data_IF_537434959430
#
_entry.id   IF_537434959430
#
_cell.length_a   1.000
_cell.length_b   1.000
_cell.length_c   1.000
_cell.angle_alpha   90.00
_cell.angle_beta   90.00
_cell.angle_gamma   90.00
#
_symmetry.space_group_name_H-M   'P 1'
#
loop_
_entity.id
_entity.type
_entity.pdbx_description
1 polymer ?
#
# COMPACT_ATOMS: atom_id res chain seq x y z
N UNK A 1 -2.56 12.98 7.36
CA UNK A 1 -3.62 13.76 6.79
C UNK A 1 -4.60 13.10 6.26
N UNK A 2 -3.74 12.37 5.30
CA UNK A 2 -4.34 11.99 3.73
C UNK A 2 -4.69 10.63 4.06
N UNK A 3 -4.26 9.76 4.87
CA UNK A 3 -4.59 8.73 5.09
C UNK A 3 -5.85 8.43 5.98
N UNK A 4 -5.35 9.06 6.99
CA UNK A 4 -6.57 9.13 8.31
C UNK A 4 -7.60 9.96 7.66
N UNK A 5 -7.96 10.97 6.84
CA UNK A 5 -9.46 11.23 6.20
C UNK A 5 -9.82 9.96 5.26
N UNK A 6 -8.99 9.44 4.66
CA UNK A 6 -9.44 8.34 3.39
C UNK A 6 -9.90 7.10 4.95
N UNK A 7 -9.53 7.31 6.10
CA UNK A 7 -9.95 6.05 6.80
C UNK A 7 -11.67 6.56 7.74
N UNK A 8 -11.14 7.52 7.79
CA UNK A 8 -12.61 8.37 8.50
C UNK A 8 -13.77 8.05 7.09
N UNK A 9 -13.74 8.02 6.19
CA UNK A 9 -14.85 8.64 4.90
C UNK A 9 -15.35 7.24 4.77
N UNK A 10 -14.55 6.30 4.72
CA UNK A 10 -14.80 4.78 4.40
C UNK A 10 -14.06 3.74 5.36
N UNK A 11 -13.87 3.65 6.10
CA UNK A 11 -13.42 2.54 7.45
C UNK A 11 -12.13 1.83 7.33
N UNK A 12 -12.14 0.84 7.50
CA UNK A 12 -10.64 0.22 7.06
C UNK A 12 -10.32 -0.47 5.97
N UNK A 13 -9.06 -0.43 5.55
CA UNK A 13 -8.43 -0.88 4.37
C UNK A 13 -8.07 -2.49 4.75
N UNK A 14 -8.57 -3.39 3.45
CA UNK A 14 -7.90 -4.61 3.83
C UNK A 14 -6.83 -4.78 3.44
N UNK A 15 -6.43 -3.94 2.99
CA UNK A 15 -4.57 -4.13 2.88
C UNK A 15 -4.32 -2.24 2.17
N UNK A 16 -3.05 -2.40 3.00
CA UNK A 16 -2.26 0.09 2.97
C UNK A 16 -1.32 -0.74 1.71
N UNK A 17 -1.36 -0.23 0.59
CA UNK A 17 -0.02 -0.53 -0.45
C UNK A 17 0.93 0.28 -0.24
N UNK A 18 2.23 0.24 0.10
CA UNK A 18 3.02 1.45 -0.91
C UNK A 18 3.97 0.56 -1.85
N UNK A 19 3.76 1.97 -2.86
CA UNK A 19 4.38 1.21 -4.14
C UNK A 19 5.97 2.01 -3.95
N UNK A 20 6.92 0.72 -3.91
CA UNK A 20 8.55 1.35 -3.57
C UNK A 20 9.10 0.19 -4.75
N UNK A 21 10.12 0.96 -5.17
CA UNK A 21 11.38 -0.27 -5.77
C UNK A 21 11.67 -1.68 -4.85
N UNK A 22 11.65 -1.24 -3.20
CA UNK A 22 12.44 -1.82 -2.37
C UNK A 22 11.61 -2.98 -2.22
N UNK A 23 10.11 -2.83 -2.52
CA UNK A 23 8.83 -3.75 -1.91
C UNK A 23 8.93 -5.57 -3.02
N UNK A 24 8.23 -6.54 -2.53
CA UNK A 24 7.81 -7.60 -2.98
C UNK A 24 7.44 -7.37 -4.57
N UNK A 25 8.30 -8.28 -5.55
CA UNK A 25 7.83 -8.23 -6.94
C UNK A 25 6.54 -8.57 -7.24
N UNK A 26 5.75 -7.47 -7.60
CA UNK A 26 4.37 -7.66 -8.24
C UNK A 26 4.27 -9.16 -8.87
N UNK A 27 3.69 -10.31 -8.48
CA UNK A 27 3.32 -11.83 -9.27
C UNK A 27 1.84 -11.52 -9.81
N UNK A 28 1.36 -13.07 -10.15
CA UNK A 28 -0.08 -13.36 -10.63
C UNK A 28 -0.39 -13.47 -9.39
N UNK A 29 0.23 -14.20 -8.00
CA UNK A 29 -0.09 -14.65 -6.91
C UNK A 29 -0.75 -13.79 -5.88
N UNK A 30 0.21 -12.30 -6.15
CA UNK A 30 -0.31 -11.64 -5.41
C UNK A 30 -1.91 -10.67 -5.93
N UNK A 31 -1.62 -10.81 -7.19
CA UNK A 31 -2.87 -10.22 -8.08
C UNK A 31 -3.78 -10.91 -7.98
N UNK A 32 -4.19 -12.32 -7.06
CA UNK A 32 -5.27 -13.24 -7.43
C UNK A 32 -5.70 -13.14 -5.81
N UNK A 33 -4.43 -13.03 -4.48
CA UNK A 33 -4.48 -12.60 -3.48
C UNK A 33 -5.11 -10.88 -3.17
N UNK A 34 -4.61 -10.16 -3.76
CA UNK A 34 -5.48 -8.47 -3.76
C UNK A 34 -6.75 -8.32 -4.21
N UNK A 35 -7.25 -9.15 -5.46
CA UNK A 35 -8.49 -9.18 -5.73
C UNK A 35 -9.64 -9.67 -5.49
N UNK A 36 -9.15 -10.54 -3.74
CA UNK A 36 -10.34 -10.89 -3.14
C UNK A 36 -10.61 -10.02 -1.97
N UNK A 37 -9.38 -8.88 -1.98
CA UNK A 37 -9.84 -7.61 -0.86
C UNK A 37 -10.76 -6.90 -1.57
N UNK A 38 -11.71 -6.08 -0.78
CA UNK A 38 -12.99 -5.48 -0.97
C UNK A 38 -12.36 -3.98 -1.24
N UNK A 39 -11.35 -3.35 -0.61
CA UNK A 39 -10.99 -2.61 0.24
C UNK A 39 -9.61 -1.98 -0.01
N UNK A 40 -8.48 -1.53 -0.45
CA UNK A 40 -7.10 -1.39 -1.26
C UNK A 40 -6.92 0.39 -1.13
N UNK A 41 -5.76 0.51 -0.21
CA UNK A 41 -5.11 1.64 -0.24
C UNK A 41 -3.90 1.67 -1.24
N UNK A 42 -3.17 2.30 -1.95
CA UNK A 42 -2.29 2.35 -2.76
C UNK A 42 -1.88 3.79 -2.53
N UNK A 43 -0.38 3.43 -1.93
CA UNK A 43 0.16 4.95 -1.08
C UNK A 43 1.32 4.96 -2.45
N UNK A 44 1.25 6.12 -3.46
CA UNK A 44 2.60 6.08 -4.56
C UNK A 44 3.01 7.12 -4.05
N UNK A 45 4.19 6.85 -3.27
CA UNK A 45 5.78 7.76 -3.34
C UNK A 45 5.73 8.53 -4.39
N UNK A 46 6.39 9.34 -3.67
CA UNK A 46 7.30 10.73 -4.37
C UNK A 46 8.32 11.01 -3.78
N UNK A 47 9.51 11.77 -4.87
CA UNK A 47 10.60 11.78 -4.60
C UNK A 47 11.47 10.95 -3.66
N UNK A 48 12.10 10.93 -3.02
CA UNK A 48 12.93 9.54 -1.82
C UNK A 48 11.79 9.02 -1.41
N UNK A 49 10.71 8.73 -1.55
CA UNK A 49 9.83 7.94 -0.63
C UNK A 49 9.26 8.74 0.48
N UNK A 50 7.89 7.56 1.41
CA UNK A 50 7.67 8.06 2.32
C UNK A 50 8.32 8.04 3.61
N UNK A 51 8.15 8.41 4.68
CA UNK A 51 8.89 8.57 6.10
C UNK A 51 8.48 7.20 6.43
N UNK A 52 9.48 7.02 7.65
CA UNK A 52 9.44 5.26 7.72
C UNK A 52 8.29 5.02 8.86
N UNK A 53 7.90 6.04 9.68
CA UNK A 53 6.90 6.07 10.94
C UNK A 53 5.26 6.36 10.03
N UNK A 54 5.45 6.43 8.64
CA UNK A 54 4.33 5.85 7.70
C UNK A 54 3.99 4.91 7.66
N UNK A 55 5.27 4.35 6.77
CA UNK A 55 5.10 2.80 6.70
C UNK A 55 4.97 2.02 7.80
N UNK A 56 6.15 2.32 8.55
CA UNK A 56 5.88 1.23 10.12
C UNK A 56 4.04 1.51 10.99
N UNK A 57 3.39 2.85 10.59
CA UNK A 57 2.19 2.74 11.45
C UNK A 57 1.06 2.55 10.11
N UNK A 58 1.41 2.15 8.90
CA UNK A 58 -0.03 2.47 8.26
C UNK A 58 0.24 0.87 7.15
N UNK A 59 1.12 1.15 6.43
CA UNK A 59 1.83 0.27 5.47
C UNK A 59 1.41 -1.36 5.69
N UNK A 60 0.69 -2.31 5.00
CA UNK A 60 0.51 -3.80 5.65
C UNK A 60 1.33 -4.35 4.33
N UNK A 61 1.78 -3.78 3.48
CA UNK A 61 2.53 -4.88 2.47
C UNK A 61 3.49 -3.06 1.63
N UNK A 62 4.63 -3.99 0.85
CA UNK A 62 4.99 -3.02 -0.16
C UNK A 62 5.56 -3.69 -1.52
N UNK A 63 5.27 -3.15 -2.56
CA UNK A 63 5.31 -3.80 -3.59
C UNK A 63 6.05 -2.90 -4.42
N UNK A 64 6.69 -3.92 -5.53
CA UNK A 64 7.53 -3.12 -6.64
C UNK A 64 7.02 -3.80 -7.82
N UNK A 65 7.16 -3.38 -9.23
CA UNK A 65 6.52 -3.56 -10.27
C UNK A 65 7.35 -4.33 -11.16
N UNK A 66 8.53 -4.66 -10.72
CA UNK A 66 9.70 -5.04 -11.12
C UNK A 66 11.21 -4.01 -11.20
N UNK A 67 11.99 -4.46 -11.57
CA UNK A 67 13.55 -3.89 -12.48
C UNK A 67 13.16 -3.40 -13.53
#
# INVERSE_FOLDING_TARGET
KAIEALQADGGTYDAIIYMTPDGDTFNQKTANSLSLKKRLLIICGHYKGIDQRIRDAYVTMEISIGD
#
